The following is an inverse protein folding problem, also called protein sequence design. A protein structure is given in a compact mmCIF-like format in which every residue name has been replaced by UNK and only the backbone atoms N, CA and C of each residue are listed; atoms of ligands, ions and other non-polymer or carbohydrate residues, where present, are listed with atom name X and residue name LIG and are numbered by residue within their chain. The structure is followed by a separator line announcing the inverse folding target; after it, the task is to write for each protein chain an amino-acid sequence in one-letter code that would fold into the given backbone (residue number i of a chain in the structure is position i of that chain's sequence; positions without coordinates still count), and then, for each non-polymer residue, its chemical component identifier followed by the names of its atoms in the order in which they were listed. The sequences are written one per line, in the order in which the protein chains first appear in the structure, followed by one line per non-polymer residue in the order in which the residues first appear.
data_IF_365869468541
#
_entry.id   IF_365869468541
#
_cell.length_a   1.000
_cell.length_b   1.000
_cell.length_c   1.000
_cell.angle_alpha   90.00
_cell.angle_beta   90.00
_cell.angle_gamma   90.00
#
_symmetry.space_group_name_H-M   'P 1'
#
loop_
_entity.id
_entity.type
_entity.pdbx_description
1 polymer ?
#
# COMPACT_ATOMS: atom_id res chain seq x y z
N UNK A 1 -3.59 -7.49 14.50
CA UNK A 1 -3.03 -7.27 15.83
C UNK A 1 -4.07 -7.86 16.98
N UNK A 2 -5.64 -7.96 16.51
CA UNK A 2 -6.56 -8.55 17.52
C UNK A 2 -6.57 -9.88 17.49
N UNK A 3 -5.98 -10.82 16.13
CA UNK A 3 -6.12 -11.84 16.26
C UNK A 3 -4.35 -12.60 16.86
N UNK A 4 -4.15 -11.32 16.38
CA UNK A 4 -1.98 -12.04 17.84
C UNK A 4 -2.68 -11.41 19.51
N UNK A 5 -3.95 -10.80 19.97
CA UNK A 5 -4.23 -10.42 20.89
C UNK A 5 -3.12 -9.41 21.85
N UNK A 6 -2.73 -8.65 20.58
CA UNK A 6 -1.91 -7.43 20.61
C UNK A 6 -2.47 -6.17 20.37
N UNK A 7 -2.30 -5.26 21.56
CA UNK A 7 -2.71 -4.15 21.36
C UNK A 7 -1.96 -2.98 21.28
N UNK A 8 -2.08 -3.00 20.02
CA UNK A 8 -0.60 -1.54 19.77
C UNK A 8 -1.41 -0.17 20.32
N UNK A 9 -0.10 0.81 20.91
CA UNK A 9 0.16 1.84 20.96
C UNK A 9 0.05 2.73 19.96
N UNK A 10 -1.49 3.61 19.76
CA UNK A 10 -1.15 4.30 18.89
C UNK A 10 -1.08 5.77 19.05
N UNK A 11 0.22 6.26 18.54
CA UNK A 11 0.81 7.34 18.91
C UNK A 11 -0.21 8.67 17.75
N UNK A 12 -0.48 8.31 16.68
CA UNK A 12 -1.02 9.26 15.68
C UNK A 12 -1.64 7.98 14.47
N UNK A 13 -3.10 8.66 13.85
CA UNK A 13 -3.82 7.88 13.04
C UNK A 13 -3.45 8.74 11.82
N UNK A 14 -2.74 8.48 10.45
CA UNK A 14 -2.82 9.21 9.40
C UNK A 14 -2.87 8.29 8.21
N UNK A 15 -3.61 8.94 6.81
CA UNK A 15 -4.08 8.48 5.91
C UNK A 15 -2.99 8.83 4.68
N UNK A 16 -2.12 9.76 4.88
CA UNK A 16 -1.50 10.15 3.76
C UNK A 16 0.50 9.76 4.48
N UNK A 17 0.99 8.80 3.21
CA UNK A 17 1.88 7.60 3.52
C UNK A 17 3.45 8.94 3.51
N UNK A 18 3.53 9.85 2.92
CA UNK A 18 4.79 10.51 3.20
C UNK A 18 4.68 11.45 4.55
N UNK A 19 4.06 11.72 5.02
CA UNK A 19 3.61 12.29 6.37
C UNK A 19 4.00 11.19 7.43
N UNK A 20 3.19 9.89 6.97
CA UNK A 20 3.82 8.88 7.86
C UNK A 20 5.21 8.47 8.03
N UNK A 21 5.88 8.33 6.61
CA UNK A 21 7.40 8.00 6.63
C UNK A 21 8.15 8.83 7.32
N UNK A 22 7.69 10.90 7.22
CA UNK A 22 8.27 11.51 8.02
C UNK A 22 9.07 12.03 9.63
N UNK A 23 7.40 10.78 10.03
CA UNK A 23 7.51 10.78 11.40
C UNK A 23 7.90 9.22 12.13
N UNK A 24 7.99 8.67 10.94
CA UNK A 24 9.30 7.39 11.27
C UNK A 24 10.64 7.62 11.52
N UNK A 25 11.19 8.61 10.32
CA UNK A 25 12.48 8.86 10.24
C UNK A 25 12.61 9.83 11.56
N UNK A 26 11.76 11.07 11.86
CA UNK A 26 11.94 11.92 13.27
C UNK A 26 11.86 10.48 14.78
N UNK A 27 11.59 9.59 13.97
CA UNK A 27 11.65 8.40 15.51
C UNK A 27 10.55 8.30 16.34
N UNK A 28 9.42 8.91 16.09
CA UNK A 28 8.25 8.94 16.62
C UNK A 28 7.51 7.70 16.66
N UNK A 29 7.84 6.86 15.86
CA UNK A 29 6.99 5.43 16.17
C UNK A 29 7.05 4.71 15.10
N UNK A 30 6.87 3.66 14.80
CA UNK A 30 6.75 2.90 13.64
C UNK A 30 5.31 2.62 12.99
N UNK A 31 5.61 2.59 11.44
CA UNK A 31 4.20 1.95 10.81
C UNK A 31 4.09 1.30 9.85
N UNK A 32 2.83 0.25 9.69
CA UNK A 32 2.96 -0.59 9.12
C UNK A 32 2.17 0.10 7.71
N UNK A 33 2.80 -0.27 6.14
CA UNK A 33 2.22 0.22 5.18
C UNK A 33 2.18 -0.28 3.99
N UNK A 34 1.33 -0.07 2.95
CA UNK A 34 1.87 -1.14 1.85
C UNK A 34 3.48 -1.27 1.14
N UNK A 35 3.78 -2.32 0.77
CA UNK A 35 5.11 -2.42 -0.23
C UNK A 35 5.19 -1.73 -1.14
N UNK A 36 4.07 -0.98 -1.62
CA UNK A 36 4.49 -0.22 -2.53
C UNK A 36 5.20 1.21 -2.20
N UNK A 37 4.86 1.69 -0.71
CA UNK A 37 5.74 2.37 0.17
C UNK A 37 7.36 2.44 -0.27
N UNK A 38 7.64 1.35 -0.71
CA UNK A 38 9.33 0.85 -0.58
C UNK A 38 9.81 2.41 -1.78
N UNK A 39 9.03 2.13 -2.72
CA UNK A 39 9.07 2.84 -4.12
C UNK A 39 9.32 4.52 -4.01
N UNK A 40 9.03 4.91 -2.76
CA UNK A 40 9.03 6.09 -2.34
C UNK A 40 10.78 6.86 -2.36
N UNK A 41 11.72 6.06 -1.86
CA UNK A 41 12.70 5.81 -1.43
C UNK A 41 13.24 6.92 -0.30
N UNK A 42 12.60 6.82 1.08
CA UNK A 42 12.30 7.89 1.92
C UNK A 42 13.49 7.54 2.52
N UNK A 43 14.84 8.50 2.69
CA UNK A 43 16.20 8.21 3.91
C UNK A 43 16.02 8.00 4.76
N UNK A 44 16.64 7.10 5.76
CA UNK A 44 16.74 7.17 6.77
C UNK A 44 15.40 5.96 7.75
N UNK A 45 15.01 5.62 6.68
CA UNK A 45 14.19 4.69 7.15
C UNK A 45 14.26 3.15 6.83
N UNK A 46 13.77 2.14 7.54
CA UNK A 46 14.01 0.53 7.33
C UNK A 46 12.82 0.15 7.10
N UNK A 47 12.95 -0.77 6.04
CA UNK A 47 11.83 -1.48 5.64
C UNK A 47 11.77 -2.59 6.18
N UNK A 48 10.31 -3.56 6.65
CA UNK A 48 10.67 -4.88 7.51
C UNK A 48 9.65 -5.19 6.82
N UNK A 49 10.05 -6.51 6.15
CA UNK A 49 8.82 -7.75 6.17
C UNK A 49 7.91 -7.88 7.14
N UNK A 50 6.62 -7.97 7.00
CA UNK A 50 5.50 -8.59 7.86
C UNK A 50 5.06 -9.44 7.52
N UNK A 51 5.55 -10.56 7.93
CA UNK A 51 5.46 -12.20 7.95
C UNK A 51 4.30 -12.73 8.28
N UNK A 52 3.08 -12.51 7.73
CA UNK A 52 1.75 -12.70 8.28
C UNK A 52 1.43 -14.29 7.44
N UNK A 53 0.96 -15.34 8.59
CA UNK A 53 0.62 -16.21 7.62
C UNK A 53 -0.70 -16.83 8.01
N UNK A 54 -1.92 -16.73 6.83
CA UNK A 54 -1.66 -16.96 5.42
C UNK A 54 -0.93 -15.64 5.40
N UNK A 55 -0.29 -15.04 4.02
CA UNK A 55 -0.10 -13.85 3.50
C UNK A 55 -1.36 -12.75 3.33
N UNK A 56 -1.63 -11.40 4.04
CA UNK A 56 -2.46 -11.21 3.72
C UNK A 56 -2.23 -9.28 3.22
N UNK A 57 -1.31 -9.27 1.72
CA UNK A 57 -1.49 -8.48 1.42
C UNK A 57 -2.39 -7.49 0.67
N UNK A 58 -2.33 -6.19 0.64
CA UNK A 58 -3.38 -5.42 0.11
C UNK A 58 -3.36 -5.28 -1.17
N UNK A 59 -4.89 -5.46 -1.26
CA UNK A 59 -4.78 -5.27 -2.94
C UNK A 59 -5.26 -3.99 -3.49
N UNK A 60 -4.90 -3.69 -4.80
CA UNK A 60 -5.47 -2.46 -5.76
C UNK A 60 -6.38 -2.86 -6.66
N UNK A 61 -7.55 -2.54 -6.31
CA UNK A 61 -8.87 -2.78 -7.50
C UNK A 61 -8.76 -1.67 -8.43
N UNK A 62 -9.26 -1.71 -9.83
CA UNK A 62 -10.18 -1.17 -10.45
C UNK A 62 -11.17 -1.39 -10.43
N UNK A 63 -12.61 -0.42 -10.50
CA UNK A 63 -13.52 -0.47 -10.91
C UNK A 63 -14.77 0.47 -11.85
N UNK A 64 -15.04 0.10 -12.38
CA UNK A 64 -16.28 0.80 -13.73
C UNK A 64 -17.51 0.21 -13.48
N UNK A 65 -18.70 1.31 -14.22
CA UNK A 65 -19.85 0.60 -13.73
C UNK A 65 -20.13 -0.14 -15.11
N UNK A 66 -20.99 -1.32 -15.02
CA UNK A 66 -21.55 -2.24 -16.22
C UNK A 66 -21.75 -1.23 -17.61
N UNK A 67 -22.41 -0.54 -17.53
CA UNK A 67 -23.52 0.30 -18.17
C UNK A 67 -22.52 1.71 -18.80
N UNK A 68 -20.71 1.51 -18.32
CA UNK A 68 -19.72 2.53 -19.16
C UNK A 68 -19.65 2.47 -20.16
N UNK A 69 -19.95 3.56 -21.19
CA UNK A 69 -19.66 3.72 -22.72
C UNK A 69 -18.88 4.85 -22.89
N UNK A 70 -17.96 5.24 -22.05
CA UNK A 70 -16.57 5.97 -22.45
C UNK A 70 -15.74 5.32 -23.58
N UNK A 71 -15.45 5.88 -24.72
CA UNK A 71 -14.12 5.12 -25.64
C UNK A 71 -13.22 4.66 -24.66
N UNK A 72 -12.65 5.93 -24.01
CA UNK A 72 -11.63 5.35 -23.21
C UNK A 72 -11.52 4.66 -21.68
N UNK A 73 -12.55 3.63 -21.82
CA UNK A 73 -12.44 2.73 -20.72
C UNK A 73 -11.43 1.50 -21.61
N UNK A 74 -12.16 1.03 -22.51
CA UNK A 74 -10.90 -0.47 -23.27
C UNK A 74 -9.34 0.39 -23.22
N UNK A 75 -9.18 1.39 -23.68
CA UNK A 75 -7.29 1.87 -24.01
C UNK A 75 -6.91 1.80 -22.51
N UNK A 76 -7.58 2.39 -21.85
CA UNK A 76 -6.93 2.54 -20.04
C UNK A 76 -6.71 1.36 -19.39
N UNK A 77 -8.14 -0.13 -19.11
CA UNK A 77 -7.67 -1.23 -18.83
C UNK A 77 -6.85 -1.72 -19.36
N UNK A 78 -6.40 -1.81 -20.66
CA UNK A 78 -5.42 -2.63 -21.30
C UNK A 78 -4.11 -2.10 -21.17
N UNK A 79 -4.06 -0.94 -20.88
CA UNK A 79 -2.69 0.03 -20.55
C UNK A 79 -2.29 -0.52 -18.89
N UNK A 80 -3.33 -0.55 -17.74
CA UNK A 80 -3.24 -1.35 -16.35
C UNK A 80 -3.35 -2.37 -16.58
N UNK A 81 -3.85 -3.51 -17.33
CA UNK A 81 -3.36 -4.83 -17.53
C UNK A 81 -1.52 -5.12 -18.01
N UNK A 82 -1.16 -3.96 -18.61
CA UNK A 82 -0.06 -4.17 -19.32
C UNK A 82 1.49 -3.99 -18.42
N UNK A 83 0.72 -3.07 -17.46
CA UNK A 83 1.45 -2.55 -16.36
C UNK A 83 1.19 -3.50 -15.34
N UNK A 84 0.30 -4.05 -14.92
CA UNK A 84 0.63 -5.89 -14.05
C UNK A 84 1.43 -6.63 -14.53
N UNK A 85 1.08 -6.72 -15.91
CA UNK A 85 2.28 -8.16 -16.05
C UNK A 85 3.81 -8.13 -16.21
N UNK A 86 3.86 -6.80 -16.08
CA UNK A 86 5.83 -6.33 -15.73
C UNK A 86 5.70 -6.03 -14.45
N UNK A 87 5.04 -6.53 -13.97
CA UNK A 87 5.10 -6.35 -12.15
C UNK A 87 4.44 -7.64 -11.71
N UNK A 88 5.62 -8.86 -11.99
CA UNK A 88 5.80 -10.27 -11.60
C UNK A 88 5.98 -9.45 -10.57
N UNK A 89 5.54 -10.69 -9.20
CA UNK A 89 5.85 -10.66 -7.72
C UNK A 89 7.25 -11.01 -7.60
#
# INVERSE_FOLDING_TARGET
FDEAGVSPQYVQHMSQIHSILALVHARIGAAVVPEAATRLHFDGVEFRPLNITPAQPVELFVAWRRDNDNPSLKPFLALIEAQVEGAAP
#
